data_IF_068170794145
#
_entry.id   IF_068170794145
#
_cell.length_a   1.000
_cell.length_b   1.000
_cell.length_c   1.000
_cell.angle_alpha   90.00
_cell.angle_beta   90.00
_cell.angle_gamma   90.00
#
_symmetry.space_group_name_H-M   'P 1'
#
loop_
_entity.id
_entity.type
_entity.pdbx_description
1 polymer ?
#
# COMPACT_ATOMS: atom_id res chain seq x y z
N UNK A 1 -0.75 5.71 -25.59
CA UNK A 1 0.05 5.36 -23.98
C UNK A 1 0.35 3.65 -23.67
N UNK A 2 1.37 3.03 -23.30
CA UNK A 2 1.44 1.86 -23.11
C UNK A 2 0.95 1.46 -22.01
N UNK A 3 -0.69 0.53 -22.04
CA UNK A 3 -1.39 0.00 -21.54
C UNK A 3 -0.89 -1.37 -20.42
N UNK A 4 -0.70 -1.85 -19.52
CA UNK A 4 -0.29 -2.59 -18.99
C UNK A 4 -1.25 -3.91 -18.33
N UNK A 5 -1.96 -4.20 -18.66
CA UNK A 5 -2.92 -5.04 -18.62
C UNK A 5 -2.71 -7.03 -17.70
N UNK A 6 -1.96 -7.42 -18.03
CA UNK A 6 -1.46 -8.98 -17.65
C UNK A 6 0.11 -8.68 -17.30
N UNK A 7 0.82 -8.29 -16.62
CA UNK A 7 1.72 -7.94 -15.83
C UNK A 7 2.51 -7.68 -14.43
N UNK A 8 1.45 -7.21 -14.19
CA UNK A 8 1.18 -7.11 -12.75
C UNK A 8 0.16 -8.04 -11.99
N UNK A 9 0.45 -8.46 -10.37
CA UNK A 9 -0.74 -9.37 -9.38
C UNK A 9 -0.81 -7.93 -8.58
N UNK A 10 -1.94 -7.86 -7.94
CA UNK A 10 -2.20 -6.85 -6.88
C UNK A 10 -2.38 -7.27 -5.24
N UNK A 11 -1.27 -6.94 -4.24
CA UNK A 11 -0.91 -8.06 -3.35
C UNK A 11 -2.13 -6.47 -2.26
N UNK A 12 -3.24 -7.08 -2.16
CA UNK A 12 -4.52 -6.81 -1.30
C UNK A 12 -3.78 -7.01 0.36
N UNK A 13 -3.57 -6.09 1.18
CA UNK A 13 -3.30 -6.32 2.35
C UNK A 13 -4.44 -5.83 3.39
N UNK A 14 -4.55 -6.40 3.95
CA UNK A 14 -6.04 -5.93 5.05
C UNK A 14 -5.78 -7.18 6.78
N UNK A 15 -6.19 -6.05 7.63
CA UNK A 15 -6.51 -7.01 9.11
C UNK A 15 -7.91 -6.62 9.52
N UNK A 16 -8.58 -6.97 8.11
CA UNK A 16 -9.88 -6.90 8.88
C UNK A 16 -10.83 -5.51 9.57
N UNK A 17 -9.97 -4.61 9.71
CA UNK A 17 -10.65 -3.86 10.85
C UNK A 17 -11.11 -2.71 10.79
N UNK A 18 -11.19 -2.64 9.31
CA UNK A 18 -11.89 -1.07 8.61
C UNK A 18 -13.43 -1.03 8.48
N UNK A 19 -14.10 0.09 8.85
CA UNK A 19 -15.38 -0.26 9.44
C UNK A 19 -16.07 -1.30 8.20
N UNK A 20 -17.36 -2.05 8.36
CA UNK A 20 -18.02 -2.88 7.70
C UNK A 20 -19.12 -2.73 6.75
N UNK A 21 -18.99 -1.20 6.50
CA UNK A 21 -19.78 -0.56 5.60
C UNK A 21 -18.55 0.04 4.27
N UNK A 22 -17.42 0.26 4.90
CA UNK A 22 -16.54 0.64 3.83
C UNK A 22 -16.16 -0.57 2.70
N UNK A 23 -16.01 -1.56 3.57
CA UNK A 23 -15.68 -2.45 2.37
C UNK A 23 -16.47 -2.85 1.59
N UNK A 24 -17.98 -2.82 1.25
CA UNK A 24 -18.02 -3.12 -0.21
C UNK A 24 -17.69 -2.18 -1.38
N UNK A 25 -17.54 -1.28 -0.64
CA UNK A 25 -17.01 0.36 -1.90
C UNK A 25 -15.74 0.27 -2.04
N UNK A 26 -15.14 -0.21 -1.16
CA UNK A 26 -13.71 -0.33 -1.59
C UNK A 26 -13.62 -1.25 -2.16
N UNK A 27 -13.98 -2.70 -1.94
CA UNK A 27 -13.72 -3.71 -2.97
C UNK A 27 -14.23 -3.32 -4.39
N UNK A 28 -15.13 -2.79 -4.88
CA UNK A 28 -15.69 -2.39 -6.09
C UNK A 28 -14.42 -1.58 -6.60
N UNK A 29 -14.27 -0.14 -5.86
CA UNK A 29 -13.46 0.51 -6.38
C UNK A 29 -11.87 0.08 -7.01
N UNK A 30 -11.88 -0.82 -5.98
CA UNK A 30 -9.95 -1.91 -6.12
C UNK A 30 -10.28 -2.52 -7.46
N UNK A 31 -11.19 -3.17 -7.42
CA UNK A 31 -11.71 -4.35 -8.57
C UNK A 31 -11.68 -3.58 -10.25
N UNK A 32 -12.59 -2.07 -10.06
CA UNK A 32 -12.26 -1.18 -11.51
C UNK A 32 -10.65 -0.84 -11.39
N UNK A 33 -10.05 -0.62 -10.00
CA UNK A 33 -8.57 0.09 -10.39
C UNK A 33 -7.99 -0.89 -11.02
N UNK A 34 -8.44 -2.75 -10.93
CA UNK A 34 -7.32 -3.39 -11.21
C UNK A 34 -7.87 -4.11 -12.50
N UNK A 35 -8.90 -3.68 -12.72
CA UNK A 35 -9.16 -4.15 -14.47
C UNK A 35 -9.06 -5.25 -14.86
N UNK A 36 -9.15 -6.46 -14.32
CA UNK A 36 -8.94 -7.47 -14.53
C UNK A 36 -7.15 -8.03 -13.97
N UNK A 37 -6.46 -7.67 -13.87
CA UNK A 37 -5.09 -7.85 -12.64
C UNK A 37 -5.43 -8.97 -11.74
N UNK A 38 -4.53 -10.14 -11.22
CA UNK A 38 -4.64 -10.73 -10.48
C UNK A 38 -4.88 -10.55 -9.45
N UNK A 39 -5.63 -10.71 -8.30
CA UNK A 39 -5.39 -10.09 -6.92
C UNK A 39 -4.98 -11.08 -5.94
N UNK A 40 -4.11 -11.27 -4.73
CA UNK A 40 -3.60 -11.80 -3.85
C UNK A 40 -3.85 -11.25 -2.00
N UNK A 41 -5.66 -11.50 -1.87
CA UNK A 41 -5.26 -11.14 -0.67
C UNK A 41 -4.68 -11.46 0.87
N UNK A 42 -4.09 -10.73 1.62
CA UNK A 42 -3.88 -11.35 2.60
C UNK A 42 -4.35 -10.79 3.88
N UNK A 43 -5.09 -11.69 4.54
CA UNK A 43 -6.10 -11.30 5.66
C UNK A 43 -6.10 -11.93 6.97
N UNK A 44 -6.96 -11.32 8.21
CA UNK A 44 -7.19 -12.11 9.14
C UNK A 44 -8.24 -12.92 8.57
N UNK A 45 -9.09 -12.85 8.04
CA UNK A 45 -10.31 -13.73 8.08
C UNK A 45 -10.14 -14.18 6.48
N UNK A 46 -11.54 -15.55 6.15
CA UNK A 46 -11.20 -16.03 4.83
C UNK A 46 -12.04 -14.89 4.05
N UNK A 47 -11.16 -14.73 2.86
CA UNK A 47 -11.85 -14.01 2.02
C UNK A 47 -12.13 -14.30 0.38
N UNK A 48 -13.03 -14.12 0.06
CA UNK A 48 -14.01 -14.47 -1.41
C UNK A 48 -13.30 -13.15 -2.24
N UNK A 49 -11.86 -12.75 -2.24
CA UNK A 49 -11.23 -11.78 -3.34
C UNK A 49 -10.14 -12.66 -3.71
N UNK A 50 -9.67 -12.80 -4.90
CA UNK A 50 -8.79 -13.44 -5.36
C UNK A 50 -8.03 -14.59 -4.88
N UNK A 51 -6.75 -15.04 -4.64
CA UNK A 51 -5.85 -16.08 -4.32
C UNK A 51 -6.01 -15.61 -2.32
N UNK A 52 -6.59 -16.01 -1.73
CA UNK A 52 -6.60 -15.81 -0.16
C UNK A 52 -5.44 -16.40 0.64
N UNK A 53 -4.69 -15.60 0.74
CA UNK A 53 -3.78 -15.83 2.54
C UNK A 53 -3.86 -15.74 3.56
N UNK A 54 -4.37 -16.54 4.47
CA UNK A 54 -4.31 -16.20 5.92
C UNK A 54 -3.33 -15.86 6.65
N UNK A 55 -3.25 -14.63 7.21
CA UNK A 55 -2.04 -14.53 7.98
C UNK A 55 -2.61 -14.25 9.97
N UNK A 56 -1.89 -15.03 10.37
CA UNK A 56 -2.13 -15.07 11.59
C UNK A 56 -0.99 -14.51 12.83
N UNK A 57 0.02 -13.99 11.83
CA UNK A 57 1.31 -13.11 13.11
C UNK A 57 0.78 -12.15 13.60
N UNK A 58 0.84 -11.97 14.76
CA UNK A 58 1.24 -10.29 15.33
C UNK A 58 0.77 -9.03 14.44
N UNK A 59 -0.15 -8.77 14.76
CA UNK A 59 -0.27 -6.62 13.75
C UNK A 59 1.13 -6.17 14.28
N UNK A 60 1.81 -5.50 12.83
CA UNK A 60 3.03 -4.75 12.72
C UNK A 60 2.98 -4.11 11.93
N UNK A 61 3.96 -2.61 11.93
CA UNK A 61 3.99 -2.33 10.61
C UNK A 61 5.57 -3.29 9.55
N UNK A 62 5.97 -3.97 10.57
CA UNK A 62 7.55 -5.07 9.61
C UNK A 62 6.59 -6.00 9.52
N UNK A 63 5.08 -6.46 10.10
CA UNK A 63 4.39 -7.73 9.11
C UNK A 63 3.70 -7.40 8.25
N UNK A 64 3.68 -6.22 7.78
CA UNK A 64 3.10 -5.89 6.56
C UNK A 64 3.77 -5.79 5.24
N UNK A 65 5.18 -6.07 5.47
CA UNK A 65 6.38 -6.72 4.41
C UNK A 65 6.64 -8.02 4.70
N UNK A 66 5.95 -8.98 5.68
CA UNK A 66 6.48 -10.54 5.82
C UNK A 66 5.11 -10.80 4.93
N UNK A 67 4.11 -9.73 4.95
CA UNK A 67 2.61 -10.37 4.50
C UNK A 67 2.71 -10.30 2.99
N UNK A 68 3.64 -9.16 2.18
CA UNK A 68 4.11 -8.58 0.89
C UNK A 68 4.84 -9.47 0.67
N UNK A 69 5.65 -10.39 0.86
CA UNK A 69 6.89 -11.08 0.99
C UNK A 69 6.10 -12.34 0.32
N UNK A 70 4.99 -12.93 1.44
CA UNK A 70 4.64 -14.08 1.45
C UNK A 70 3.78 -14.07 0.09
N UNK A 71 2.94 -13.29 -0.05
CA UNK A 71 2.71 -13.11 -1.35
C UNK A 71 3.04 -12.67 -2.58
N UNK A 72 4.27 -12.20 -2.54
CA UNK A 72 5.12 -11.66 -3.85
C UNK A 72 5.89 -12.94 -4.54
N UNK A 73 6.02 -14.41 -3.69
CA UNK A 73 6.83 -15.53 -3.80
C UNK A 73 5.16 -16.30 -4.13
N UNK A 74 4.11 -16.05 -4.22
CA UNK A 74 2.61 -16.77 -5.16
C UNK A 74 2.32 -16.22 -6.25
N UNK A 75 2.43 -14.49 -5.96
CA UNK A 75 2.69 -14.13 -7.67
C UNK A 75 3.04 -14.49 -8.80
N UNK A 76 2.78 -14.74 -10.14
CA UNK A 76 2.82 -15.31 -10.94
C UNK A 76 3.81 -13.89 -12.25
N UNK A 77 3.35 -12.66 -11.85
CA UNK A 77 3.27 -11.50 -12.88
C UNK A 77 4.95 -11.40 -12.61
N UNK A 78 5.62 -10.35 -13.74
CA UNK A 78 6.34 -9.73 -13.48
C UNK A 78 6.95 -8.59 -12.45
N UNK A 79 5.46 -7.91 -12.56
CA UNK A 79 5.51 -7.08 -11.05
C UNK A 79 4.40 -7.24 -10.12
N UNK A 80 4.70 -6.90 -9.17
CA UNK A 80 4.02 -6.61 -8.21
C UNK A 80 3.44 -5.35 -7.98
N UNK A 81 2.19 -4.98 -7.17
CA UNK A 81 1.53 -3.59 -6.91
C UNK A 81 0.90 -3.89 -5.49
N UNK A 82 1.23 -2.99 -4.37
CA UNK A 82 0.95 -3.03 -3.00
C UNK A 82 -0.87 -2.35 -3.25
N UNK A 83 -1.89 -2.29 -2.66
CA UNK A 83 -3.22 -2.53 -2.09
C UNK A 83 -3.54 -2.51 -0.40
N UNK A 84 -3.54 -1.19 -0.36
CA UNK A 84 -4.46 -1.55 1.46
C UNK A 84 -5.59 -1.20 1.67
N UNK A 85 -6.52 -1.72 2.81
CA UNK A 85 -8.04 -1.40 3.10
C UNK A 85 -8.36 -0.28 3.58
N UNK A 86 -7.66 0.62 3.91
CA UNK A 86 -8.06 2.05 4.04
C UNK A 86 -7.57 2.85 2.78
N UNK A 87 -7.15 2.34 1.60
CA UNK A 87 -6.75 3.31 0.65
C UNK A 87 -7.33 3.03 -0.66
N UNK A 88 -7.97 4.10 -1.58
CA UNK A 88 -8.63 4.00 -2.92
C UNK A 88 -7.18 4.35 -4.34
N UNK A 89 -7.77 3.20 -4.92
CA UNK A 89 -6.62 3.63 -6.32
C UNK A 89 -7.26 4.16 -7.66
N UNK A 90 -6.60 4.74 -8.25
CA UNK A 90 -7.33 5.28 -9.67
C UNK A 90 -6.69 4.18 -10.41
N UNK A 91 -7.06 3.72 -11.55
CA UNK A 91 -6.67 2.49 -12.37
C UNK A 91 -5.14 3.22 -12.94
N UNK A 92 -5.08 4.40 -13.03
CA UNK A 92 -4.02 4.95 -14.10
C UNK A 92 -2.40 4.36 -12.76
N UNK A 93 -2.62 4.09 -11.52
CA UNK A 93 -1.78 3.78 -10.37
C UNK A 93 -1.18 2.55 -11.13
N UNK A 94 -2.37 0.85 -11.54
CA UNK A 94 -2.10 -0.01 -11.76
C UNK A 94 -1.30 -0.19 -13.26
N UNK A 95 -1.90 0.75 -13.84
CA UNK A 95 -1.54 0.96 -15.52
C UNK A 95 -0.43 1.72 -16.10
N UNK A 96 -0.41 2.79 -15.77
CA UNK A 96 -0.14 3.35 -16.72
C UNK A 96 1.92 3.72 -16.21
N UNK A 97 2.15 3.47 -15.54
CA UNK A 97 3.31 2.91 -15.20
C UNK A 97 4.07 1.81 -14.87
N UNK A 98 5.23 1.16 -15.03
CA UNK A 98 6.21 -0.08 -14.95
C UNK A 98 7.60 0.59 -14.85
N UNK A 99 8.62 0.67 -13.62
CA UNK A 99 10.25 0.53 -13.68
C UNK A 99 10.38 -0.49 -14.66
N UNK A 100 12.20 -0.20 -14.48
CA UNK A 100 12.66 -1.22 -15.43
C UNK A 100 12.78 -2.78 -13.97
N UNK A 101 13.39 -3.60 -14.11
CA UNK A 101 13.35 -4.91 -13.64
C UNK A 101 14.01 -4.81 -12.76
N UNK A 102 15.32 -4.02 -12.01
CA UNK A 102 16.05 -3.44 -11.24
C UNK A 102 15.63 -2.37 -10.30
N UNK A 103 14.71 -1.98 -10.26
CA UNK A 103 14.39 -0.47 -9.77
C UNK A 103 12.48 -0.48 -9.05
N UNK A 104 12.31 -0.03 -8.03
CA UNK A 104 11.08 0.18 -7.38
C UNK A 104 11.00 1.13 -7.89
N UNK A 105 9.16 1.35 -7.32
CA UNK A 105 8.84 2.74 -7.81
C UNK A 105 7.65 2.80 -7.34
N UNK A 106 7.37 3.98 -7.10
CA UNK A 106 6.40 4.65 -6.09
C UNK A 106 5.73 5.65 -6.39
N UNK A 107 4.48 5.38 -6.44
CA UNK A 107 3.19 6.61 -7.02
C UNK A 107 3.18 8.07 -5.87
N UNK A 108 3.66 9.03 -6.50
CA UNK A 108 3.80 10.22 -5.48
C UNK A 108 2.68 11.40 -5.50
N UNK A 109 1.35 10.76 -6.69
CA UNK A 109 0.29 10.91 -6.57
C UNK A 109 -0.55 10.60 -5.74
N UNK A 110 -0.30 11.43 -4.24
CA UNK A 110 -1.08 10.72 -2.91
C UNK A 110 -1.18 11.92 -2.17
N UNK A 111 -2.81 11.94 -1.66
CA UNK A 111 -3.40 12.28 -0.77
C UNK A 111 -3.88 11.74 0.25
N UNK A 112 -4.27 11.80 1.51
CA UNK A 112 -4.73 11.38 2.70
C UNK A 112 -6.39 12.11 3.06
N UNK A 113 -7.06 11.35 3.89
CA UNK A 113 -8.37 12.02 4.31
C UNK A 113 -8.12 12.05 5.83
N UNK A 114 -8.19 13.05 6.21
CA UNK A 114 -8.44 12.68 8.14
C UNK A 114 -10.03 12.65 7.94
N UNK A 115 -10.25 12.03 9.15
CA UNK A 115 -11.65 11.42 9.34
C UNK A 115 -11.72 11.70 10.57
N UNK A 116 -11.07 12.38 11.15
CA UNK A 116 -11.55 13.13 12.73
C UNK A 116 -11.79 14.58 13.02
N UNK A 117 -12.76 15.23 13.11
CA UNK A 117 -13.01 16.86 12.91
C UNK A 117 -13.32 17.03 11.67
N UNK A 118 -12.93 18.16 11.24
CA UNK A 118 -12.83 18.41 9.77
C UNK A 118 -12.70 17.61 8.70
N UNK A 119 -13.70 16.82 8.12
CA UNK A 119 -12.98 15.88 6.79
C UNK A 119 -12.45 17.04 5.94
N UNK A 120 -11.25 16.72 5.48
CA UNK A 120 -10.27 17.55 5.01
C UNK A 120 -9.12 16.88 4.02
N UNK A 121 -8.89 16.91 2.94
CA UNK A 121 -7.66 16.25 1.93
C UNK A 121 -6.38 16.71 2.16
N UNK A 122 -5.09 16.30 2.50
CA UNK A 122 -4.06 16.82 2.49
C UNK A 122 -3.07 16.17 1.69
N UNK A 123 -1.98 16.66 0.84
CA UNK A 123 -1.25 16.34 -0.02
C UNK A 123 -0.15 15.33 0.96
N UNK A 124 0.20 14.26 0.40
CA UNK A 124 1.49 13.48 1.26
C UNK A 124 2.61 13.02 0.57
N UNK A 125 3.54 13.89 0.37
CA UNK A 125 4.56 13.51 -0.67
C UNK A 125 5.80 12.52 0.33
N UNK A 126 5.48 11.34 0.61
CA UNK A 126 6.47 10.67 1.36
C UNK A 126 5.71 9.04 -0.06
N UNK A 127 7.41 8.23 -0.22
CA UNK A 127 7.04 6.96 -0.37
C UNK A 127 6.11 6.55 0.85
N UNK A 128 5.06 5.35 -0.08
CA UNK A 128 4.73 4.62 0.95
C UNK A 128 4.53 3.09 0.32
N UNK A 129 4.45 2.18 1.40
CA UNK A 129 4.34 0.81 0.91
C UNK A 129 2.97 0.56 0.07
N UNK A 130 2.43 1.54 0.71
CA UNK A 130 0.36 1.41 -0.35
C UNK A 130 0.81 2.18 -1.83
N UNK A 131 1.85 2.88 -1.90
CA UNK A 131 2.03 3.22 -3.44
C UNK A 131 3.76 2.55 -4.00
N UNK A 132 3.43 1.31 -3.86
CA UNK A 132 4.67 0.87 -4.10
C UNK A 132 4.18 -0.36 -5.45
N UNK A 133 5.09 -0.26 -6.62
CA UNK A 133 5.01 -0.72 -8.00
C UNK A 133 6.53 -1.55 -8.07
N UNK A 134 6.50 -3.22 -7.73
CA UNK A 134 8.00 -3.61 -7.67
C UNK A 134 7.92 -4.70 -8.76
N UNK A 135 9.01 -4.82 -9.30
CA UNK A 135 9.29 -6.15 -10.24
C UNK A 135 9.16 -7.04 -8.95
N UNK A 136 8.78 -8.15 -9.41
CA UNK A 136 8.40 -9.26 -8.03
C UNK A 136 9.81 -10.08 -7.98
N UNK A 137 10.46 -10.11 -8.32
CA UNK A 137 11.75 -11.19 -7.98
C UNK A 137 12.58 -9.82 -7.01
N UNK A 138 13.10 -8.91 -7.77
CA UNK A 138 13.45 -7.93 -6.91
C UNK A 138 12.82 -7.91 -5.59
N UNK A 139 11.81 -7.63 -5.20
CA UNK A 139 10.38 -7.69 -4.49
C UNK A 139 10.92 -8.79 -3.18
N UNK A 140 10.97 -9.69 -3.85
CA UNK A 140 11.33 -11.23 -3.31
C UNK A 140 12.60 -11.17 -2.70
N UNK A 141 13.52 -10.85 -3.69
CA UNK A 141 15.18 -10.77 -3.26
C UNK A 141 15.67 -9.83 -1.72
N UNK A 142 14.83 -8.15 -1.82
CA UNK A 142 14.87 -7.55 -1.39
C UNK A 142 14.35 -7.84 0.49
N UNK A 143 13.41 -8.72 0.63
CA UNK A 143 12.50 -8.36 1.42
C UNK A 143 13.32 -9.92 2.31
N UNK A 144 13.28 -10.98 1.44
CA UNK A 144 14.18 -12.45 1.86
C UNK A 144 15.51 -11.95 2.37
N UNK A 145 16.32 -10.92 1.92
CA UNK A 145 17.41 -10.56 2.28
C UNK A 145 17.23 -9.61 3.99
N UNK A 146 16.26 -8.71 3.79
CA UNK A 146 15.80 -8.16 5.30
C UNK A 146 15.40 -9.10 6.59
N UNK A 147 15.01 -10.07 5.73
CA UNK A 147 13.82 -11.37 6.89
C UNK A 147 15.11 -12.10 7.43
N UNK A 148 16.47 -12.48 6.41
CA UNK A 148 16.99 -13.24 6.84
C UNK A 148 18.06 -12.74 7.66
N UNK A 149 18.53 -11.45 7.72
CA UNK A 149 19.21 -10.71 8.36
C UNK A 149 18.30 -10.29 9.90
N UNK A 150 17.20 -9.91 9.84
CA UNK A 150 16.66 -9.13 10.77
C UNK A 150 15.27 -10.72 11.01
N UNK A 151 14.90 -11.52 11.20
CA UNK A 151 13.97 -12.69 11.31
C UNK A 151 13.10 -11.94 12.84
N UNK A 152 11.71 -11.90 12.02
CA UNK A 152 10.53 -11.64 12.81
C UNK A 152 10.50 -11.83 14.07
N UNK A 153 11.08 -12.67 14.43
CA UNK A 153 10.63 -13.43 16.08
C UNK A 153 11.55 -12.98 16.64
N UNK A 154 12.67 -12.24 16.49
CA UNK A 154 13.79 -11.61 17.07
C UNK A 154 14.00 -10.10 17.81
N UNK A 155 14.30 -9.97 18.53
CA UNK A 155 13.79 -8.31 19.05
C UNK A 155 14.29 -7.49 17.97
N UNK A 156 15.23 -7.49 16.90
CA UNK A 156 16.06 -6.98 15.61
C UNK A 156 14.46 -7.09 14.61
N UNK A 157 14.13 -8.18 14.63
CA UNK A 157 12.96 -8.23 13.23
C UNK A 157 11.99 -6.71 13.52
N UNK A 158 12.18 -6.50 14.64
CA UNK A 158 11.03 -4.93 14.46
C UNK A 158 11.90 -3.89 13.83
N UNK A 159 12.60 -3.84 13.49
CA UNK A 159 13.74 -2.77 12.03
C UNK A 159 13.28 -3.30 10.97
N UNK A 160 13.52 -4.47 10.32
CA UNK A 160 13.18 -5.21 8.90
C UNK A 160 11.98 -4.28 8.08
N UNK A 161 11.07 -3.65 8.71
CA UNK A 161 10.15 -2.54 8.03
C UNK A 161 10.53 -1.06 7.28
N UNK A 162 10.00 -0.91 6.38
CA UNK A 162 10.78 0.40 6.08
C UNK A 162 10.31 0.18 4.37
N UNK A 163 10.07 1.34 3.21
CA UNK A 163 9.68 1.43 2.19
C UNK A 163 11.19 0.50 1.68
N UNK A 164 11.13 -0.63 0.42
CA UNK A 164 12.42 -0.79 -0.51
C UNK A 164 12.78 0.28 -0.93
N UNK A 165 14.39 0.23 -1.33
CA UNK A 165 15.08 1.03 -1.97
C UNK A 165 15.16 2.43 -2.09
N UNK A 166 15.02 2.79 -0.23
CA UNK A 166 15.14 4.04 0.32
C UNK A 166 16.72 3.62 0.97
N UNK A 167 17.73 4.84 0.76
CA UNK A 167 18.61 5.04 1.04
C UNK A 167 19.26 4.63 2.33
N UNK A 168 18.75 6.17 3.40
CA UNK A 168 19.05 5.78 4.43
C UNK A 168 18.36 4.60 5.49
N UNK A 169 17.18 3.74 4.32
CA UNK A 169 16.04 2.52 5.46
C UNK A 169 17.80 1.02 4.80
N UNK A 170 18.17 1.02 3.62
CA UNK A 170 18.80 -0.26 3.07
C UNK A 170 19.75 0.15 4.14
N UNK A 171 20.99 1.64 3.94
CA UNK A 171 22.04 1.65 5.21
C UNK A 171 21.80 1.25 6.45
N UNK A 172 20.55 1.93 7.08
CA UNK A 172 20.35 1.80 8.56
C UNK A 172 20.35 0.21 8.65
N UNK A 173 19.82 -0.88 7.21
CA UNK A 173 19.67 -2.29 7.69
C UNK A 173 20.76 -2.93 7.45
N UNK A 174 22.12 -2.49 6.86
CA UNK A 174 23.11 -3.11 6.11
C UNK A 174 22.77 -3.68 5.51
N UNK A 175 21.74 -3.62 4.27
CA UNK A 175 21.65 -4.66 2.92
C UNK A 175 21.61 -4.03 1.97
N UNK A 176 21.47 -4.63 1.33
CA UNK A 176 21.91 -4.07 -0.60
C UNK A 176 21.17 -3.39 -1.13
N UNK A 177 21.56 -1.91 -1.15
CA UNK A 177 20.97 -1.09 -2.12
C UNK A 177 20.71 -1.08 -3.05
N UNK A 178 19.05 -1.07 -3.03
CA UNK A 178 18.46 -0.99 -4.54
C UNK A 178 17.77 0.33 -5.07
N UNK A 179 17.65 0.64 -6.54
CA UNK A 179 17.30 1.71 -6.95
C UNK A 179 15.41 1.72 -6.34
N UNK A 180 15.16 3.34 -6.34
CA UNK A 180 13.96 3.54 -6.14
C UNK A 180 13.79 4.89 -7.05
N UNK A 181 12.61 4.82 -7.87
CA UNK A 181 12.15 6.20 -8.91
C UNK A 181 11.13 6.56 -8.36
N UNK A 182 10.55 7.47 -8.40
CA UNK A 182 9.33 8.23 -8.52
C UNK A 182 8.10 8.32 -9.69
N UNK A 183 7.35 7.97 -9.99
CA UNK A 183 6.32 8.29 -10.77
C UNK A 183 4.99 8.68 -10.51
N UNK A 184 4.03 9.74 -11.24
CA UNK A 184 2.79 10.58 -11.58
C UNK A 184 1.73 10.04 -12.12
N UNK A 185 0.85 10.42 -11.48
CA UNK A 185 -0.81 9.79 -11.88
C UNK A 185 -1.31 10.80 -11.94
N UNK A 186 -2.16 11.15 -13.21
CA UNK A 186 -2.94 12.41 -12.90
C UNK A 186 -3.98 12.54 -11.96
N UNK A 187 -4.61 10.88 -11.72
CA UNK A 187 -5.93 10.88 -10.62
C UNK A 187 -4.89 10.32 -9.60
N UNK A 188 -5.28 10.84 -8.20
CA UNK A 188 -4.45 10.28 -6.96
C UNK A 188 -5.20 9.13 -6.30
N UNK A 189 -3.83 8.74 -5.70
CA UNK A 189 -4.12 7.58 -4.56
C UNK A 189 -4.53 8.03 -3.66
N UNK A 190 -5.73 7.64 -2.91
CA UNK A 190 -6.14 8.43 -1.62
C UNK A 190 -6.56 6.98 -0.18
N UNK A 191 -5.59 7.69 0.60
CA UNK A 191 -5.67 7.07 1.88
C UNK A 191 -6.51 7.45 3.60
N UNK A 192 -7.42 6.72 3.50
CA UNK A 192 -7.79 7.52 5.02
C UNK A 192 -6.95 7.17 6.37
N UNK A 193 -7.15 7.80 7.00
CA UNK A 193 -6.73 8.61 8.38
C UNK A 193 -7.93 7.08 9.32
N UNK A 194 -7.97 6.63 10.24
CA UNK A 194 -8.01 5.59 11.20
C UNK A 194 -7.63 5.18 12.69
N UNK A 195 -8.58 4.90 13.33
CA UNK A 195 -8.27 4.58 14.78
C UNK A 195 -7.54 3.32 14.51
N UNK A 196 -8.54 2.47 13.62
CA UNK A 196 -8.06 1.24 13.65
C UNK A 196 -7.02 0.64 12.54
N UNK A 197 -6.33 1.75 12.05
CA UNK A 197 -4.61 1.60 11.84
C UNK A 197 -3.93 1.30 12.35
N UNK A 198 -2.70 0.47 12.23
CA UNK A 198 -1.99 -0.03 13.20
C UNK A 198 -0.98 1.34 13.20
N UNK A 199 -0.66 2.28 12.88
CA UNK A 199 0.42 3.55 12.87
C UNK A 199 -0.31 4.59 14.39
N UNK A 200 0.71 4.57 15.60
CA UNK A 200 -0.06 4.63 16.83
C UNK A 200 -0.29 5.95 16.63
N UNK A 201 -0.10 6.82 15.41
CA UNK A 201 -0.61 8.41 15.38
C UNK A 201 -2.05 8.34 14.85
N UNK A 202 -2.24 8.01 14.31
CA UNK A 202 -3.79 7.62 13.55
C UNK A 202 -4.42 6.95 14.73
N UNK A 203 -4.21 5.93 15.55
CA UNK A 203 -4.72 5.36 16.71
C UNK A 203 -5.31 6.58 17.56
N UNK A 204 -4.10 7.22 18.32
CA UNK A 204 -4.16 8.33 18.59
C UNK A 204 -4.78 9.34 18.35
N UNK A 205 -5.39 9.83 16.80
CA UNK A 205 -5.66 10.84 16.24
C UNK A 205 -4.53 12.07 16.51
N UNK A 206 -3.08 11.59 16.47
CA UNK A 206 -2.13 12.58 16.45
C UNK A 206 -1.44 12.89 14.97
N UNK A 207 -1.86 12.13 14.28
CA UNK A 207 -1.26 12.32 12.78
C UNK A 207 -1.68 13.72 11.95
N UNK A 208 -0.60 14.10 11.98
CA UNK A 208 -0.54 15.46 11.16
C UNK A 208 -0.85 15.48 9.88
N UNK A 209 -1.64 16.67 9.55
CA UNK A 209 -1.98 16.80 8.28
C UNK A 209 -0.81 18.14 7.24
N UNK A 210 -0.46 17.58 5.91
CA UNK A 210 0.52 18.69 5.29
C UNK A 210 -0.30 19.87 5.19
N UNK A 211 0.80 20.80 4.69
CA UNK A 211 0.26 22.32 4.64
C UNK A 211 -1.04 22.73 3.04
N UNK A 212 -0.39 21.65 1.97
CA UNK A 212 -1.49 21.41 1.16
C UNK A 212 -2.79 20.84 1.53
N UNK A 213 -3.58 21.69 1.69
CA UNK A 213 -5.24 20.76 1.90
C UNK A 213 -6.06 21.05 0.65
N UNK A 214 -7.44 20.34 0.82
CA UNK A 214 -8.27 20.69 -0.01
C UNK A 214 -9.73 19.67 0.43
N UNK A 215 -10.87 20.71 0.59
CA UNK A 215 -12.33 20.00 0.19
C UNK A 215 -12.65 19.07 -0.56
N UNK A 216 -12.26 19.51 -1.68
CA UNK A 216 -12.37 18.33 -3.12
C UNK A 216 -11.26 18.43 -4.01
N UNK A 217 -11.10 16.97 -4.10
CA UNK A 217 -9.80 16.28 -5.03
C UNK A 217 -10.44 16.00 -6.14
N UNK A 218 -9.32 16.13 -7.48
CA UNK A 218 -10.11 15.58 -8.95
C UNK A 218 -10.18 13.58 -8.70
N UNK A 219 -10.59 13.16 -9.46
CA UNK A 219 -11.48 11.71 -9.41
C UNK A 219 -12.17 11.70 -7.88
N UNK A 220 -11.94 12.10 -6.87
CA UNK A 220 -12.60 11.88 -5.80
C UNK A 220 -13.84 12.64 -5.31
N UNK A 221 -13.80 13.67 -5.79
CA UNK A 221 -14.72 14.34 -5.28
C UNK A 221 -14.68 15.52 -3.75
N UNK A 222 -15.69 15.63 -3.39
CA UNK A 222 -15.79 16.16 -1.87
C UNK A 222 -15.16 15.27 -0.86
N UNK A 223 -14.00 15.84 0.13
CA UNK A 223 -13.97 15.23 1.33
C UNK A 223 -15.21 14.48 2.28
N UNK A 224 -15.79 15.28 2.72
CA UNK A 224 -17.61 15.00 3.12
C UNK A 224 -18.25 13.57 2.55
N UNK A 225 -17.95 13.66 1.03
CA UNK A 225 -19.14 12.61 0.79
C UNK A 225 -17.90 11.49 0.80
N UNK A 226 -16.83 11.20 0.81
CA UNK A 226 -16.10 10.38 0.90
C UNK A 226 -15.49 9.45 2.13
N UNK A 227 -16.33 10.62 3.38
CA UNK A 227 -16.35 10.35 4.67
C UNK A 227 -17.26 9.57 5.03
N UNK A 228 -18.26 9.94 4.45
CA UNK A 228 -19.62 9.27 4.41
C UNK A 228 -19.60 7.70 4.18
N UNK A 229 -18.82 7.13 3.50
CA UNK A 229 -18.52 5.75 2.77
C UNK A 229 -17.95 5.36 3.95
N UNK A 230 -16.85 6.05 4.46
CA UNK A 230 -15.85 5.06 5.48
C UNK A 230 -16.67 5.04 7.04
N UNK A 231 -17.38 6.40 7.72
CA UNK A 231 -17.42 6.16 8.50
C UNK A 231 -19.14 5.94 8.91
#
# INVERSE_FOLDING_TARGET
>A
MKTFYNDITIIFLTLNKVPKKWVPYHREMLEKAADGAPIISVSREPMDFGTNIIQTEPASAVNIYWQTLKAAKIATTPYIAIAEDDTLYPREHYHGFRPSLDTFAYNKTRWGLNTWGLPIYYHAQRASHMTLIAPRKLAVEALEERFNKYPIDNAGGKNAGGELGKQWMEERLGVTLRKSVEFYTSDPVMYFQHIESIDPLNVNRKKRMSRIRALEIPYWGRSEDMIKKFV
#
